data_IF_924321197250
#
_entry.id   IF_924321197250
#
_cell.length_a   1.000
_cell.length_b   1.000
_cell.length_c   1.000
_cell.angle_alpha   90.00
_cell.angle_beta   90.00
_cell.angle_gamma   90.00
#
_symmetry.space_group_name_H-M   'P 1'
#
loop_
_entity.id
_entity.type
_entity.pdbx_description
1 polymer ?
#
# COMPACT_ATOMS: atom_id res chain seq x y z
N UNK A 1 -17.27 3.18 -62.94
CA UNK A 1 -17.31 3.00 -60.88
C UNK A 1 -15.73 2.81 -60.69
N UNK A 2 -15.55 1.89 -60.91
CA UNK A 2 -13.98 1.41 -60.56
C UNK A 2 -12.88 2.79 -60.59
N UNK A 3 -13.14 3.13 -61.93
CA UNK A 3 -11.72 4.42 -61.96
C UNK A 3 -11.94 5.15 -61.30
N UNK A 4 -12.97 5.78 -60.42
CA UNK A 4 -13.33 6.87 -59.88
C UNK A 4 -12.50 6.26 -57.97
N UNK A 5 -12.51 4.79 -58.06
CA UNK A 5 -11.75 4.13 -56.64
C UNK A 5 -10.34 4.27 -56.85
N UNK A 6 -10.12 3.84 -57.60
CA UNK A 6 -8.82 3.89 -57.93
C UNK A 6 -8.17 5.52 -58.04
N UNK A 7 -8.78 6.51 -58.43
CA UNK A 7 -7.88 7.84 -58.13
C UNK A 7 -7.90 8.28 -56.72
N UNK A 8 -9.31 8.16 -56.27
CA UNK A 8 -9.10 8.38 -54.37
C UNK A 8 -8.13 7.79 -53.59
N UNK A 9 -7.14 6.57 -53.95
CA UNK A 9 -6.31 5.74 -53.42
C UNK A 9 -4.76 6.05 -53.71
N UNK A 10 -4.98 6.82 -55.54
CA UNK A 10 -3.45 7.68 -55.19
C UNK A 10 -3.69 9.06 -54.75
N UNK A 11 -4.33 9.84 -54.49
CA UNK A 11 -4.04 11.28 -53.79
C UNK A 11 -3.90 10.94 -52.37
N UNK A 12 -3.80 9.75 -51.55
CA UNK A 12 -3.58 10.27 -50.04
C UNK A 12 -1.87 9.51 -49.48
N UNK A 13 -1.11 8.95 -50.21
CA UNK A 13 -0.21 8.46 -50.14
C UNK A 13 0.86 10.03 -49.38
N UNK A 14 0.84 10.81 -48.47
CA UNK A 14 1.48 11.75 -47.86
C UNK A 14 2.39 10.80 -46.70
N UNK A 15 3.18 10.10 -47.11
CA UNK A 15 4.22 9.63 -46.13
C UNK A 15 4.72 10.69 -44.77
N UNK A 16 4.90 10.08 -44.22
CA UNK A 16 6.20 10.64 -43.06
C UNK A 16 7.18 11.07 -43.13
N UNK A 17 7.21 12.15 -43.10
CA UNK A 17 9.18 12.05 -43.34
C UNK A 17 10.11 11.66 -42.12
N UNK A 18 11.68 11.43 -42.29
CA UNK A 18 12.25 10.86 -41.63
C UNK A 18 12.61 11.45 -40.72
N UNK A 19 12.46 13.16 -40.61
CA UNK A 19 12.88 14.07 -39.62
C UNK A 19 11.48 14.45 -39.04
N UNK A 20 10.21 14.02 -39.00
CA UNK A 20 9.44 14.21 -38.58
C UNK A 20 9.13 13.13 -37.67
N UNK A 21 9.42 12.39 -37.92
CA UNK A 21 9.82 11.12 -36.97
C UNK A 21 10.47 11.13 -36.06
N UNK A 22 11.87 11.58 -36.35
CA UNK A 22 13.25 11.63 -35.22
C UNK A 22 12.58 13.06 -34.30
N UNK A 23 12.14 14.39 -34.76
CA UNK A 23 11.78 15.27 -34.30
C UNK A 23 10.82 14.91 -32.94
N UNK A 24 9.53 13.92 -33.22
CA UNK A 24 9.10 13.50 -32.80
C UNK A 24 9.53 12.90 -31.05
N UNK A 25 10.44 11.70 -31.88
CA UNK A 25 11.00 10.80 -30.75
C UNK A 25 11.93 11.51 -29.78
N UNK A 26 12.67 12.49 -30.18
CA UNK A 26 13.42 13.27 -29.37
C UNK A 26 12.45 14.24 -27.98
N UNK A 27 11.06 14.47 -28.90
CA UNK A 27 10.54 15.13 -27.63
C UNK A 27 10.01 14.19 -26.48
N UNK A 28 9.25 12.85 -27.32
CA UNK A 28 8.86 12.60 -26.15
C UNK A 28 10.01 11.79 -25.24
N UNK A 29 10.98 11.88 -25.48
CA UNK A 29 12.43 11.22 -24.76
C UNK A 29 12.63 12.31 -23.60
N UNK A 30 12.42 13.64 -24.10
CA UNK A 30 12.63 14.83 -23.21
C UNK A 30 11.68 14.57 -21.95
N UNK A 31 10.43 14.77 -22.42
CA UNK A 31 8.85 14.53 -21.45
C UNK A 31 9.22 13.43 -20.76
N UNK A 32 9.83 12.29 -21.50
CA UNK A 32 9.41 11.30 -20.69
C UNK A 32 10.82 11.15 -19.51
N UNK A 33 11.80 11.46 -19.79
CA UNK A 33 12.67 12.16 -18.60
C UNK A 33 12.40 12.23 -17.60
N UNK A 34 11.61 13.27 -17.50
CA UNK A 34 11.31 14.27 -16.52
C UNK A 34 9.89 13.29 -16.06
N UNK A 35 8.77 12.96 -16.63
CA UNK A 35 7.47 12.30 -16.67
C UNK A 35 7.55 11.03 -15.43
N UNK A 36 8.53 9.93 -15.67
CA UNK A 36 8.75 8.78 -15.46
C UNK A 36 9.12 8.86 -13.95
N UNK A 37 10.26 9.29 -13.33
CA UNK A 37 10.09 9.49 -12.27
C UNK A 37 9.31 10.08 -11.06
N UNK A 38 8.71 11.16 -11.40
CA UNK A 38 7.86 11.98 -10.99
C UNK A 38 6.50 10.67 -10.84
N UNK A 39 5.91 10.22 -11.65
CA UNK A 39 5.14 9.22 -11.91
C UNK A 39 5.35 7.61 -10.86
N UNK A 40 6.73 7.78 -10.88
CA UNK A 40 7.05 6.75 -9.56
C UNK A 40 7.36 6.97 -8.21
N UNK A 41 7.08 8.13 -8.20
CA UNK A 41 6.98 8.86 -6.94
C UNK A 41 5.95 9.22 -6.19
N UNK A 42 5.05 9.52 -7.19
CA UNK A 42 3.34 9.49 -6.89
C UNK A 42 2.87 8.12 -6.69
N UNK A 43 3.02 6.82 -7.16
CA UNK A 43 2.62 5.75 -7.36
C UNK A 43 2.97 4.99 -6.01
N UNK A 44 4.62 5.40 -5.49
CA UNK A 44 4.94 4.69 -3.71
C UNK A 44 3.93 6.12 -2.78
N UNK A 45 3.64 7.03 -2.66
CA UNK A 45 2.89 7.89 -2.09
C UNK A 45 1.18 7.11 -2.22
N UNK A 46 1.01 6.89 -3.03
CA UNK A 46 -0.26 6.18 -3.16
C UNK A 46 -0.39 4.91 -2.36
N UNK A 47 0.39 4.29 -2.01
CA UNK A 47 1.11 3.34 -1.56
C UNK A 47 1.28 2.96 -0.18
N UNK A 48 1.90 4.22 0.45
CA UNK A 48 1.82 4.59 1.80
C UNK A 48 0.70 5.04 2.27
N UNK A 49 -0.12 5.94 1.60
CA UNK A 49 -1.13 6.10 2.02
C UNK A 49 -2.30 4.87 2.28
N UNK A 50 -2.25 4.03 1.14
CA UNK A 50 -3.36 2.80 1.56
C UNK A 50 -2.58 2.00 3.05
N UNK A 51 -1.12 2.21 3.20
CA UNK A 51 -0.47 1.31 4.14
C UNK A 51 -1.59 2.40 5.31
N UNK A 52 -1.18 3.52 5.62
CA UNK A 52 -1.55 4.23 6.60
C UNK A 52 -3.17 3.95 6.74
N UNK A 53 -4.04 4.22 6.02
CA UNK A 53 -5.24 3.87 5.84
C UNK A 53 -5.48 2.71 6.52
N UNK A 54 -5.39 1.65 6.48
CA UNK A 54 -5.55 0.35 6.18
C UNK A 54 -5.23 0.06 7.98
N UNK A 55 -3.89 0.49 8.33
CA UNK A 55 -3.60 0.01 9.79
C UNK A 55 -4.31 1.11 10.83
N UNK A 56 -4.74 2.48 10.66
CA UNK A 56 -5.68 3.04 10.92
C UNK A 56 -6.83 2.03 11.21
N UNK A 57 -7.65 1.62 10.15
CA UNK A 57 -8.86 1.27 9.90
C UNK A 57 -8.75 -0.26 10.65
N UNK A 58 -7.67 -1.17 10.96
CA UNK A 58 -7.50 -2.05 11.62
C UNK A 58 -7.22 -1.87 12.91
N UNK A 59 -7.08 -0.76 13.55
CA UNK A 59 -6.85 -0.31 14.50
C UNK A 59 -8.07 -0.17 15.28
N UNK A 60 -9.24 0.87 14.29
CA UNK A 60 -10.18 1.33 14.79
C UNK A 60 -11.30 0.13 15.36
N UNK A 61 -11.25 -0.91 14.39
CA UNK A 61 -11.79 -2.17 14.23
C UNK A 61 -11.26 -3.18 16.15
N UNK A 62 -9.99 -2.92 15.82
CA UNK A 62 -9.14 -3.41 16.85
C UNK A 62 -10.11 -2.83 18.66
N UNK A 63 -9.87 -1.89 18.12
CA UNK A 63 -10.62 -0.79 19.39
C UNK A 63 -11.72 -1.38 19.65
N UNK A 64 -12.87 -1.12 18.46
CA UNK A 64 -14.07 -1.50 18.54
C UNK A 64 -14.58 -2.91 19.19
N UNK A 65 -13.71 -4.22 18.82
CA UNK A 65 -13.76 -5.52 19.02
C UNK A 65 -13.62 -5.54 20.59
N UNK A 66 -12.72 -4.31 21.03
CA UNK A 66 -12.64 -4.48 22.61
C UNK A 66 -13.00 -4.28 23.56
N UNK A 67 -13.98 -3.54 22.91
CA UNK A 67 -15.57 -2.56 24.07
C UNK A 67 -16.35 -4.18 24.39
N UNK A 68 -16.58 -4.51 23.49
CA UNK A 68 -17.19 -6.28 24.30
C UNK A 68 -16.72 -6.90 24.90
N UNK A 69 -15.10 -6.57 25.17
CA UNK A 69 -14.12 -7.67 25.95
C UNK A 69 -14.00 -6.43 27.28
N UNK A 70 -14.32 -5.35 27.41
CA UNK A 70 -13.82 -4.85 28.11
C UNK A 70 -12.70 -4.20 28.41
N UNK A 71 -12.30 -3.61 27.12
CA UNK A 71 -11.38 -2.98 26.76
C UNK A 71 -10.05 -3.93 26.55
N UNK A 72 -9.97 -4.98 27.06
CA UNK A 72 -8.69 -5.72 27.00
C UNK A 72 -8.33 -6.32 25.64
N UNK A 73 -7.45 -5.84 25.05
CA UNK A 73 -6.87 -6.05 23.79
C UNK A 73 -6.49 -7.85 23.83
N UNK A 74 -5.82 -8.68 24.99
CA UNK A 74 -5.23 -9.70 24.85
C UNK A 74 -6.47 -10.91 24.50
N UNK A 75 -7.77 -10.10 24.30
CA UNK A 75 -9.20 -11.14 24.22
C UNK A 75 -9.53 -11.02 22.71
N UNK A 76 -8.81 -9.51 21.83
CA UNK A 76 -8.72 -9.42 20.73
C UNK A 76 -8.36 -10.36 19.67
N UNK A 77 -7.30 -10.38 20.00
CA UNK A 77 -5.54 -11.17 19.53
C UNK A 77 -5.71 -12.87 20.29
N UNK A 78 -6.21 -13.51 19.09
CA UNK A 78 -6.22 -14.86 19.63
C UNK A 78 -4.40 -15.23 19.41
N UNK A 79 -3.75 -14.75 19.08
CA UNK A 79 -2.20 -15.16 19.03
C UNK A 79 -1.18 -13.37 19.55
N UNK A 80 -1.61 -13.26 20.83
CA UNK A 80 -0.75 -12.10 20.67
C UNK A 80 0.45 -12.14 20.78
N UNK A 81 1.07 -12.85 19.95
CA UNK A 81 3.02 -12.78 20.14
C UNK A 81 3.34 -11.69 19.06
N UNK A 82 4.66 -10.94 19.34
CA UNK A 82 5.02 -10.61 18.36
C UNK A 82 5.37 -11.61 16.24
N UNK A 83 5.27 -10.38 15.81
CA UNK A 83 4.99 -10.57 14.08
C UNK A 83 4.22 -11.66 14.04
N UNK A 84 2.98 -11.57 14.40
CA UNK A 84 1.97 -12.67 13.85
C UNK A 84 1.22 -11.76 12.89
N UNK A 85 1.33 -12.44 11.97
CA UNK A 85 0.57 -12.03 10.72
C UNK A 85 -1.10 -11.79 10.75
N UNK A 86 -1.76 -10.63 10.35
CA UNK A 86 -3.19 -10.42 10.65
C UNK A 86 -3.82 -10.15 10.02
N UNK A 87 -3.19 -9.51 8.81
CA UNK A 87 -3.76 -9.65 7.64
C UNK A 87 -2.71 -9.37 6.36
N UNK A 88 -2.86 -10.33 5.06
CA UNK A 88 -1.95 -10.29 4.00
C UNK A 88 -2.71 -9.97 2.93
N UNK A 89 -2.51 -9.15 2.00
CA UNK A 89 -2.67 -8.49 0.74
C UNK A 89 -4.27 -7.74 1.09
N UNK A 90 -4.80 -7.51 2.42
CA UNK A 90 -5.66 -6.63 2.70
C UNK A 90 -6.77 -7.77 2.98
N UNK A 91 -6.31 -8.53 2.77
CA UNK A 91 -7.00 -10.22 3.43
C UNK A 91 -6.96 -10.41 5.34
N UNK A 92 -7.92 -10.46 6.39
CA UNK A 92 -7.97 -10.92 7.69
C UNK A 92 -7.67 -12.04 7.48
N UNK A 93 -6.45 -12.67 8.38
CA UNK A 93 -6.45 -13.83 8.82
C UNK A 93 -7.41 -13.98 10.36
N UNK A 94 -8.66 -14.43 10.20
CA UNK A 94 -9.84 -14.54 11.31
C UNK A 94 -9.17 -15.80 12.14
N UNK A 95 -7.89 -16.08 11.74
CA UNK A 95 -7.81 -17.31 13.46
C UNK A 95 -6.90 -16.32 14.13
N UNK A 96 -6.50 -15.31 14.13
CA UNK A 96 -5.26 -14.36 14.80
C UNK A 96 -6.31 -13.43 15.29
N UNK A 97 -7.55 -13.33 15.11
CA UNK A 97 -8.72 -12.40 15.53
C UNK A 97 -9.59 -12.89 16.09
N UNK A 98 -10.25 -12.51 17.34
CA UNK A 98 -11.92 -12.97 17.78
C UNK A 98 -12.88 -13.12 16.60
N UNK A 99 -14.05 -13.98 16.99
CA UNK A 99 -14.85 -14.03 16.14
C UNK A 99 -15.62 -12.54 16.08
N UNK A 100 -16.08 -12.42 15.27
CA UNK A 100 -16.42 -11.03 14.59
C UNK A 100 -16.09 -9.86 14.19
N UNK A 101 -14.38 -10.06 14.35
CA UNK A 101 -13.69 -9.05 14.32
C UNK A 101 -13.36 -8.41 12.78
N UNK A 102 -14.19 -7.54 11.79
CA UNK A 102 -14.43 -7.45 11.00
C UNK A 102 -12.75 -6.24 10.28
N UNK A 103 -12.47 -6.64 9.05
CA UNK A 103 -11.37 -5.81 8.41
C UNK A 103 -11.67 -6.41 7.13
N UNK A 104 -11.74 -5.21 5.97
CA UNK A 104 -11.59 -5.20 4.74
C UNK A 104 -10.06 -4.21 4.42
N UNK A 105 -8.95 -4.18 3.80
CA UNK A 105 -7.86 -3.74 3.30
C UNK A 105 -7.57 -4.00 2.31
N UNK A 106 -6.66 -2.64 1.41
CA UNK A 106 -5.89 -3.21 0.46
C UNK A 106 -5.51 -3.95 -0.05
N UNK A 107 -5.60 -4.08 -1.12
CA UNK A 107 -4.30 -4.97 -2.05
C UNK A 107 -3.00 -4.64 -1.72
N UNK A 108 -2.08 -5.73 -1.83
CA UNK A 108 -0.73 -5.52 -1.51
C UNK A 108 -0.23 -5.06 0.26
N UNK A 109 -1.25 -5.06 0.86
CA UNK A 109 -1.09 -4.22 2.11
C UNK A 109 -0.93 -5.62 2.99
N UNK A 110 0.21 -5.41 4.07
CA UNK A 110 0.27 -6.77 4.99
C UNK A 110 0.41 -5.70 6.61
N UNK A 111 0.00 -6.28 7.10
CA UNK A 111 -0.20 -5.82 8.77
C UNK A 111 0.23 -6.80 9.51
N UNK A 112 0.95 -6.91 10.58
CA UNK A 112 1.66 -7.27 11.62
C UNK A 112 1.51 -6.56 13.04
N UNK A 113 1.06 -7.55 14.29
CA UNK A 113 1.70 -7.44 15.31
C UNK A 113 3.23 -7.02 15.21
N UNK A 114 3.20 -5.59 15.98
CA UNK A 114 4.68 -4.94 15.98
C UNK A 114 5.52 -5.27 17.26
N UNK A 115 4.70 -5.57 18.54
CA UNK A 115 4.96 -5.89 19.64
C UNK A 115 3.91 -6.92 20.45
N UNK A 116 4.19 -7.63 21.06
CA UNK A 116 3.54 -8.92 22.35
C UNK A 116 2.31 -7.71 22.18
N UNK A 117 1.21 -8.32 22.64
CA UNK A 117 0.28 -7.87 23.64
C UNK A 117 0.23 -8.08 24.37
N UNK A 118 1.31 -7.24 25.59
CA UNK A 118 1.36 -7.80 26.80
C UNK A 118 0.41 -7.20 27.72
N UNK A 119 -0.23 -6.59 27.65
CA UNK A 119 -1.14 -5.72 28.27
C UNK A 119 -2.40 -5.47 28.10
N UNK A 120 -3.76 -5.99 28.60
CA UNK A 120 -5.15 -5.46 28.14
C UNK A 120 -5.18 -4.69 27.79
N UNK A 121 -4.57 -3.50 28.05
CA UNK A 121 -4.56 -1.41 27.43
C UNK A 121 -4.05 -1.58 25.99
N UNK A 122 -3.24 -2.35 25.61
CA UNK A 122 -2.10 -1.86 24.80
C UNK A 122 -2.32 -2.54 23.56
N UNK A 123 -1.81 -2.19 22.15
CA UNK A 123 -1.25 -2.98 21.08
C UNK A 123 -0.46 -1.99 20.66
N UNK A 124 0.31 -2.74 19.48
CA UNK A 124 1.29 -2.07 18.67
C UNK A 124 1.13 -2.94 16.64
N UNK A 125 0.88 -1.87 15.86
CA UNK A 125 0.68 -2.68 14.75
C UNK A 125 1.62 -2.20 13.68
N UNK A 126 2.03 -3.03 12.65
CA UNK A 126 2.99 -2.80 11.81
C UNK A 126 2.19 -2.64 10.35
N UNK A 127 2.03 -1.69 9.35
CA UNK A 127 1.58 -2.28 8.23
C UNK A 127 2.65 -1.60 7.22
N UNK A 128 3.05 -2.21 6.07
CA UNK A 128 3.81 -2.17 4.96
C UNK A 128 2.96 -2.70 3.79
N UNK A 129 3.64 -1.96 2.38
CA UNK A 129 2.85 -2.61 0.88
C UNK A 129 3.87 -3.30 0.55
N UNK A 130 3.80 -4.38 0.00
CA UNK A 130 4.78 -5.69 -0.67
C UNK A 130 5.30 -5.17 -2.63
N UNK A 131 4.33 -4.09 -2.69
CA UNK A 131 4.84 -3.41 -4.26
C UNK A 131 6.31 -2.80 -3.80
N UNK A 132 6.54 -2.00 -2.68
CA UNK A 132 7.89 -1.63 -2.00
C UNK A 132 9.00 -2.66 -2.45
N UNK A 133 8.60 -4.44 -2.36
CA UNK A 133 9.26 -5.72 -2.36
C UNK A 133 8.83 -6.60 -1.57
N UNK A 134 9.11 -7.41 -1.94
CA UNK A 134 9.00 -8.56 -0.93
C UNK A 134 9.76 -8.52 0.99
N UNK A 135 10.57 -7.59 0.69
CA UNK A 135 10.87 -6.99 2.15
C UNK A 135 11.08 -5.58 2.18
N UNK A 136 10.18 -4.85 2.26
CA UNK A 136 10.34 -3.37 1.91
C UNK A 136 11.80 -2.78 2.70
N UNK A 137 12.71 -2.15 2.14
CA UNK A 137 13.19 -1.13 2.26
C UNK A 137 13.32 0.11 2.88
N UNK A 138 11.97 0.61 2.78
CA UNK A 138 11.28 1.82 3.40
C UNK A 138 9.73 1.45 3.08
N UNK A 139 8.84 2.63 4.03
CA UNK A 139 7.36 2.23 4.04
C UNK A 139 6.93 1.38 5.34
N UNK A 140 7.44 1.02 6.19
CA UNK A 140 6.83 0.49 7.34
C UNK A 140 6.20 1.57 7.98
N UNK A 141 4.54 1.33 8.14
CA UNK A 141 4.10 2.53 8.77
C UNK A 141 3.49 1.75 10.48
N UNK A 142 3.93 2.50 11.39
CA UNK A 142 3.29 1.75 12.75
C UNK A 142 2.43 2.55 13.36
N UNK A 143 1.64 1.70 13.80
CA UNK A 143 0.04 2.35 14.94
C UNK A 143 0.71 2.07 16.57
N UNK A 144 0.99 2.49 17.30
CA UNK A 144 1.02 2.21 18.92
C UNK A 144 0.20 3.41 19.53
N UNK A 145 -0.98 2.63 20.24
CA UNK A 145 -2.08 3.02 21.44
C UNK A 145 -1.14 3.55 22.14
N UNK A 146 -0.30 2.72 22.90
CA UNK A 146 0.16 3.62 23.95
C UNK A 146 0.97 4.95 23.54
N UNK A 147 1.15 5.10 22.41
CA UNK A 147 1.93 6.46 21.52
C UNK A 147 1.18 7.53 21.25
N UNK A 148 -0.60 7.50 21.00
CA UNK A 148 -1.79 7.61 20.91
C UNK A 148 -2.02 7.57 19.08
N UNK A 149 -1.43 6.55 18.71
CA UNK A 149 -2.10 6.40 17.36
C UNK A 149 -0.81 6.10 16.18
N UNK A 150 -1.30 6.20 14.68
CA UNK A 150 -0.28 6.43 13.76
C UNK A 150 1.00 6.92 13.99
N UNK A 151 2.19 6.50 13.76
CA UNK A 151 3.55 7.17 14.41
C UNK A 151 3.80 8.25 12.87
N UNK A 152 4.29 9.03 12.79
CA UNK A 152 4.68 9.92 11.76
C UNK A 152 6.15 10.06 11.15
N UNK A 153 6.47 8.79 11.56
CA UNK A 153 7.94 8.23 10.44
C UNK A 153 7.56 7.11 10.42
N UNK A 154 8.03 7.42 9.07
CA UNK A 154 8.49 5.68 8.15
C UNK A 154 9.53 5.30 8.97
N UNK A 155 9.86 3.89 8.92
CA UNK A 155 10.43 3.17 9.38
C UNK A 155 11.29 2.60 8.19
N UNK A 156 12.51 2.34 7.69
CA UNK A 156 13.34 1.63 6.90
C UNK A 156 13.53 0.41 6.93
N UNK A 157 13.09 -0.09 7.98
CA UNK A 157 12.91 -1.82 8.15
C UNK A 157 11.66 -2.04 9.37
N UNK A 158 11.67 -3.68 9.07
CA UNK A 158 10.43 -3.90 9.83
C UNK A 158 10.76 -3.77 11.24
N UNK A 159 12.28 -4.08 12.17
CA UNK A 159 12.74 -3.85 12.66
C UNK A 159 12.83 -2.44 13.56
N UNK A 160 12.67 -1.57 12.70
CA UNK A 160 13.02 -0.14 13.14
C UNK A 160 11.52 0.30 13.17
N UNK A 161 10.58 -0.13 12.47
CA UNK A 161 9.23 -0.05 13.09
C UNK A 161 8.59 -0.72 14.23
N UNK A 162 9.46 -1.97 14.43
CA UNK A 162 8.52 -2.60 15.98
C UNK A 162 9.28 -1.35 17.51
N UNK A 163 10.76 -0.87 16.90
CA UNK A 163 10.99 -0.11 18.25
C UNK A 163 10.22 1.18 17.98
N UNK A 164 9.40 1.57 17.21
CA UNK A 164 8.55 2.37 17.67
C UNK A 164 7.28 1.98 18.27
N UNK A 165 7.29 0.72 18.44
CA UNK A 165 5.92 0.49 19.21
C UNK A 165 6.58 0.97 20.87
#
# INVERSE_FOLDING_TARGET
MLARIHKSLEEKEEGFTLIELLVVMIIIGILAAIAIPTFLNQRKNGWNSATKTDISNFALAAESSAVDKGGDFTKVFTTPAVDTVLATSGVLDATKVVAGFEFAGSQNVNIVLGAAVATANNFCLVGYNTNFGAVPTDGYWTYSKAKGGLQPTVAASLAGAKAAC
#
